data_IF_300883026319
#
_entry.id   IF_300883026319
#
_cell.length_a   1.000
_cell.length_b   1.000
_cell.length_c   1.000
_cell.angle_alpha   90.00
_cell.angle_beta   90.00
_cell.angle_gamma   90.00
#
_symmetry.space_group_name_H-M   'P 1'
#
loop_
_entity.id
_entity.type
_entity.pdbx_description
1 polymer ?
2 non-polymer ?
3 water ?
#
# COMPACT_ATOMS: atom_id res chain seq x y z
N UNK A 19 30.46 13.55 9.93
CA UNK A 19 29.08 14.15 10.08
C UNK A 19 28.79 14.62 11.55
N UNK A 20 28.18 15.83 11.74
CA UNK A 20 28.09 16.45 13.09
C UNK A 20 27.14 15.81 14.11
N UNK A 21 26.93 16.54 15.21
CA UNK A 21 26.26 16.04 16.42
C UNK A 21 24.89 16.65 16.65
N UNK A 22 24.01 15.88 17.29
CA UNK A 22 22.60 16.17 17.20
C UNK A 22 21.77 15.97 18.47
N UNK A 23 22.34 15.59 19.63
CA UNK A 23 21.40 15.36 20.73
C UNK A 23 20.88 16.66 21.36
N UNK A 24 21.37 17.82 20.94
CA UNK A 24 20.69 19.10 21.31
C UNK A 24 19.32 19.27 20.68
N UNK A 25 19.14 18.64 19.51
CA UNK A 25 17.85 18.48 18.84
C UNK A 25 16.99 17.40 19.51
N UNK A 26 15.86 17.80 20.10
CA UNK A 26 15.01 16.81 20.76
C UNK A 26 14.29 15.82 19.82
N UNK A 27 13.67 14.80 20.41
CA UNK A 27 12.73 13.95 19.72
C UNK A 27 11.41 14.15 20.41
N UNK A 28 10.40 14.55 19.64
CA UNK A 28 9.07 14.83 20.17
C UNK A 28 8.08 13.76 19.77
N UNK A 29 7.27 13.27 20.70
CA UNK A 29 6.21 12.33 20.34
C UNK A 29 5.01 13.11 19.81
N UNK A 30 4.42 12.66 18.72
CA UNK A 30 3.25 13.34 18.15
C UNK A 30 2.14 12.32 17.92
N UNK A 31 0.93 12.83 17.66
CA UNK A 31 -0.17 11.97 17.26
C UNK A 31 -0.48 12.21 15.78
N UNK A 32 -1.03 11.18 15.13
CA UNK A 32 -1.48 11.26 13.71
C UNK A 32 -2.89 10.66 13.54
N UNK A 33 -3.74 11.27 12.70
CA UNK A 33 -5.04 10.71 12.37
C UNK A 33 -4.82 9.50 11.49
N UNK A 34 -3.96 9.63 10.49
CA UNK A 34 -3.67 8.53 9.59
C UNK A 34 -2.19 8.29 9.71
N UNK A 35 -1.81 7.25 10.45
CA UNK A 35 -0.41 6.96 10.68
C UNK A 35 0.27 6.32 9.46
N UNK A 36 1.59 6.18 9.50
CA UNK A 36 2.38 5.74 8.33
C UNK A 36 2.33 4.26 8.18
N UNK A 37 1.95 3.80 6.99
CA UNK A 37 1.92 2.38 6.71
C UNK A 37 2.86 2.06 5.56
N UNK A 38 3.92 1.31 5.88
CA UNK A 38 4.86 0.85 4.89
C UNK A 38 4.55 -0.61 4.63
N UNK A 39 4.34 -0.97 3.35
CA UNK A 39 4.00 -2.36 3.01
C UNK A 39 5.17 -3.27 3.25
N UNK A 40 4.88 -4.47 3.72
CA UNK A 40 5.91 -5.36 4.15
C UNK A 40 5.38 -6.75 4.24
N UNK A 41 5.66 -7.38 5.36
CA UNK A 41 5.32 -8.76 5.53
C UNK A 41 4.62 -8.93 6.86
N UNK A 42 3.75 -9.95 6.95
CA UNK A 42 2.84 -10.14 8.03
C UNK A 42 3.36 -11.19 9.00
N UNK A 43 4.36 -10.78 9.74
CA UNK A 43 5.04 -11.67 10.66
C UNK A 43 6.17 -10.87 11.27
N UNK A 44 7.05 -10.40 10.39
CA UNK A 44 8.26 -9.74 10.77
C UNK A 44 8.14 -8.28 10.39
N UNK A 45 9.02 -7.47 10.96
CA UNK A 45 8.89 -6.04 10.79
C UNK A 45 10.24 -5.40 10.50
N UNK A 46 11.19 -6.20 9.99
CA UNK A 46 12.43 -5.63 9.48
C UNK A 46 12.34 -5.60 7.96
N UNK A 47 11.15 -5.87 7.43
CA UNK A 47 10.92 -5.97 5.98
C UNK A 47 10.10 -4.84 5.33
N UNK A 48 10.54 -4.36 4.17
CA UNK A 48 9.76 -3.38 3.40
C UNK A 48 9.66 -3.73 1.92
N UNK A 49 8.50 -3.43 1.29
CA UNK A 49 8.31 -3.59 -0.16
C UNK A 49 8.70 -2.26 -0.77
N UNK A 50 9.53 -2.27 -1.82
CA UNK A 50 10.08 -1.02 -2.42
C UNK A 50 9.11 -0.30 -3.33
N UNK A 51 7.99 -0.96 -3.63
CA UNK A 51 6.86 -0.38 -4.34
C UNK A 51 5.53 -0.91 -3.71
N UNK A 52 4.38 -0.41 -4.18
CA UNK A 52 3.09 -0.67 -3.52
C UNK A 52 2.63 -2.11 -3.61
N UNK A 53 1.97 -2.57 -2.55
CA UNK A 53 1.23 -3.83 -2.54
C UNK A 53 -0.20 -3.44 -2.75
N UNK A 54 -0.92 -4.27 -3.48
CA UNK A 54 -2.32 -4.06 -3.74
C UNK A 54 -2.96 -5.20 -3.02
N UNK A 55 -4.28 -5.21 -2.92
CA UNK A 55 -4.93 -6.21 -2.08
C UNK A 55 -5.86 -7.13 -2.85
N UNK A 56 -7.14 -6.99 -2.56
CA UNK A 56 -8.12 -7.80 -3.25
C UNK A 56 -8.56 -7.01 -4.48
N UNK A 57 -8.42 -7.68 -5.62
CA UNK A 57 -8.68 -7.07 -6.90
C UNK A 57 -10.11 -7.32 -7.37
N UNK A 58 -10.65 -8.49 -7.08
CA UNK A 58 -11.92 -8.90 -7.66
C UNK A 58 -12.60 -9.91 -6.77
N UNK A 59 -13.93 -9.92 -6.77
CA UNK A 59 -14.69 -10.88 -5.96
C UNK A 59 -15.91 -11.29 -6.72
N UNK A 60 -16.29 -12.56 -6.62
CA UNK A 60 -17.46 -13.08 -7.33
C UNK A 60 -18.17 -14.17 -6.53
N UNK A 61 -19.49 -14.15 -6.54
CA UNK A 61 -20.24 -15.29 -6.02
C UNK A 61 -20.79 -16.06 -7.21
N UNK A 62 -20.70 -17.37 -7.20
CA UNK A 62 -21.24 -18.15 -8.31
C UNK A 62 -21.86 -19.46 -7.84
N UNK A 63 -22.65 -20.05 -8.71
CA UNK A 63 -23.06 -21.41 -8.54
C UNK A 63 -22.54 -22.19 -9.75
N UNK A 64 -21.76 -23.23 -9.49
CA UNK A 64 -21.07 -23.92 -10.57
C UNK A 64 -20.40 -22.90 -11.46
N UNK A 65 -20.83 -22.87 -12.72
CA UNK A 65 -20.25 -22.02 -13.73
C UNK A 65 -21.04 -20.73 -13.90
N UNK A 66 -22.10 -20.61 -13.12
CA UNK A 66 -22.97 -19.46 -13.24
C UNK A 66 -22.70 -18.36 -12.20
N UNK A 67 -22.32 -17.18 -12.68
CA UNK A 67 -22.03 -16.02 -11.83
C UNK A 67 -23.33 -15.38 -11.32
N UNK A 68 -23.40 -14.97 -10.06
CA UNK A 68 -24.60 -14.31 -9.51
C UNK A 68 -24.34 -12.85 -9.12
N UNK A 69 -23.15 -12.57 -8.63
CA UNK A 69 -22.73 -11.19 -8.39
C UNK A 69 -21.23 -11.09 -8.49
N UNK A 70 -20.70 -9.88 -8.72
CA UNK A 70 -19.27 -9.68 -8.93
C UNK A 70 -18.93 -8.25 -8.59
N UNK A 71 -17.64 -7.99 -8.48
CA UNK A 71 -17.17 -6.64 -8.44
C UNK A 71 -15.66 -6.59 -8.66
N UNK A 72 -15.19 -5.66 -9.48
CA UNK A 72 -13.78 -5.40 -9.66
C UNK A 72 -13.42 -3.97 -9.20
N UNK A 73 -12.17 -3.80 -8.76
CA UNK A 73 -11.66 -2.60 -8.11
C UNK A 73 -11.03 -1.68 -9.16
N UNK A 74 -10.55 -2.34 -10.21
CA UNK A 74 -9.87 -1.64 -11.29
C UNK A 74 -10.03 -2.45 -12.58
N UNK A 75 -9.33 -2.07 -13.64
CA UNK A 75 -9.44 -2.83 -14.87
C UNK A 75 -8.83 -4.21 -14.81
N UNK A 76 -9.36 -5.13 -15.60
CA UNK A 76 -8.77 -6.46 -15.73
C UNK A 76 -9.68 -7.45 -16.42
N UNK A 77 -9.08 -8.44 -17.06
CA UNK A 77 -9.89 -9.44 -17.75
C UNK A 77 -10.44 -10.48 -16.76
N UNK A 78 -11.20 -9.96 -15.79
CA UNK A 78 -11.62 -10.77 -14.65
C UNK A 78 -12.67 -11.82 -14.98
N UNK A 79 -13.57 -11.50 -15.88
CA UNK A 79 -14.58 -12.46 -16.22
C UNK A 79 -13.99 -13.53 -17.14
N UNK A 80 -13.01 -13.15 -17.94
CA UNK A 80 -12.38 -14.10 -18.84
C UNK A 80 -11.76 -15.17 -17.97
N UNK A 81 -10.97 -14.73 -16.99
CA UNK A 81 -10.26 -15.61 -16.07
C UNK A 81 -11.25 -16.34 -15.17
N UNK A 82 -12.24 -15.63 -14.66
CA UNK A 82 -13.20 -16.29 -13.78
C UNK A 82 -13.89 -17.48 -14.46
N UNK A 83 -14.19 -17.36 -15.76
CA UNK A 83 -14.89 -18.45 -16.44
C UNK A 83 -13.97 -19.65 -16.48
N UNK A 84 -12.67 -19.41 -16.69
CA UNK A 84 -11.68 -20.50 -16.71
C UNK A 84 -11.53 -21.14 -15.33
N UNK A 85 -11.58 -20.31 -14.28
CA UNK A 85 -11.43 -20.85 -12.94
C UNK A 85 -12.60 -21.71 -12.64
N UNK A 86 -13.81 -21.16 -12.69
CA UNK A 86 -15.00 -21.89 -12.21
C UNK A 86 -15.12 -23.27 -12.86
N UNK A 87 -14.63 -23.38 -14.08
CA UNK A 87 -14.67 -24.65 -14.79
C UNK A 87 -13.85 -25.74 -14.11
N UNK A 88 -12.85 -25.34 -13.33
CA UNK A 88 -11.90 -26.26 -12.64
C UNK A 88 -12.38 -26.70 -11.26
N UNK A 89 -13.16 -25.86 -10.61
CA UNK A 89 -13.55 -26.10 -9.25
C UNK A 89 -14.60 -27.24 -9.12
N UNK A 90 -14.28 -28.27 -8.32
CA UNK A 90 -15.24 -29.34 -8.02
C UNK A 90 -16.41 -28.86 -7.14
N UNK A 91 -17.57 -29.47 -7.36
CA UNK A 91 -18.82 -29.04 -6.71
C UNK A 91 -18.93 -29.38 -5.20
N UNK A 92 -18.17 -30.37 -4.77
CA UNK A 92 -18.11 -30.75 -3.34
C UNK A 92 -17.57 -29.63 -2.50
N UNK A 93 -18.10 -29.42 -1.30
CA UNK A 93 -17.56 -28.40 -0.39
C UNK A 93 -16.02 -28.49 -0.31
N UNK A 94 -15.34 -27.34 -0.31
CA UNK A 94 -13.93 -27.24 0.19
C UNK A 94 -13.40 -25.82 0.01
N UNK A 95 -12.14 -25.59 0.36
CA UNK A 95 -11.52 -24.27 0.26
C UNK A 95 -10.17 -24.49 -0.40
N UNK A 96 -9.63 -23.50 -1.09
CA UNK A 96 -8.40 -23.73 -1.85
C UNK A 96 -7.83 -22.43 -2.35
N UNK A 97 -6.54 -22.42 -2.68
CA UNK A 97 -5.94 -21.26 -3.34
C UNK A 97 -5.21 -21.71 -4.59
N UNK A 98 -5.38 -20.97 -5.68
CA UNK A 98 -4.73 -21.30 -6.92
C UNK A 98 -3.69 -20.23 -7.16
N UNK A 99 -2.57 -20.59 -7.73
CA UNK A 99 -1.55 -19.57 -7.98
C UNK A 99 -1.32 -19.48 -9.47
N UNK A 100 -1.31 -18.25 -10.01
CA UNK A 100 -0.92 -18.00 -11.40
C UNK A 100 -0.28 -16.63 -11.57
N UNK A 101 0.81 -16.59 -12.34
CA UNK A 101 1.62 -15.38 -12.42
C UNK A 101 1.78 -14.70 -11.05
N UNK A 102 1.51 -13.40 -11.00
CA UNK A 102 1.69 -12.60 -9.79
C UNK A 102 0.41 -12.49 -8.99
N UNK A 103 -0.50 -13.45 -9.18
CA UNK A 103 -1.85 -13.36 -8.63
C UNK A 103 -2.22 -14.67 -7.99
N UNK A 104 -3.09 -14.60 -7.01
CA UNK A 104 -3.60 -15.78 -6.32
C UNK A 104 -5.12 -15.74 -6.43
N UNK A 105 -5.74 -16.90 -6.50
CA UNK A 105 -7.19 -17.01 -6.55
C UNK A 105 -7.65 -17.88 -5.38
N UNK A 106 -8.41 -17.31 -4.45
CA UNK A 106 -8.83 -18.02 -3.25
C UNK A 106 -10.34 -18.22 -3.33
N UNK A 107 -10.83 -19.42 -3.01
CA UNK A 107 -12.26 -19.66 -2.97
C UNK A 107 -12.68 -20.54 -1.83
N UNK A 108 -13.97 -20.45 -1.51
CA UNK A 108 -14.65 -21.38 -0.62
C UNK A 108 -15.83 -21.92 -1.40
N UNK A 109 -15.95 -23.23 -1.51
CA UNK A 109 -17.17 -23.79 -2.09
C UNK A 109 -18.05 -24.39 -0.97
N UNK A 110 -19.29 -23.94 -0.86
CA UNK A 110 -20.14 -24.45 0.18
C UNK A 110 -21.54 -24.65 -0.35
N UNK A 111 -22.06 -25.88 -0.25
CA UNK A 111 -23.40 -26.16 -0.69
C UNK A 111 -23.47 -25.69 -2.16
N UNK A 112 -22.42 -26.06 -2.89
CA UNK A 112 -22.25 -25.75 -4.32
C UNK A 112 -22.04 -24.27 -4.72
N UNK A 113 -22.26 -23.33 -3.80
CA UNK A 113 -22.03 -21.93 -4.09
C UNK A 113 -20.59 -21.61 -3.89
N UNK A 114 -19.97 -20.92 -4.85
CA UNK A 114 -18.54 -20.61 -4.80
C UNK A 114 -18.31 -19.16 -4.46
N UNK A 115 -17.44 -18.87 -3.51
CA UNK A 115 -17.17 -17.48 -3.18
C UNK A 115 -15.69 -17.34 -3.48
N UNK A 116 -15.33 -16.50 -4.45
CA UNK A 116 -13.97 -16.49 -4.96
C UNK A 116 -13.44 -15.08 -5.00
N UNK A 117 -12.15 -14.92 -4.81
CA UNK A 117 -11.55 -13.61 -5.03
C UNK A 117 -10.17 -13.78 -5.61
N UNK A 118 -9.65 -12.69 -6.16
CA UNK A 118 -8.37 -12.67 -6.85
C UNK A 118 -7.58 -11.53 -6.24
N UNK A 119 -6.33 -11.81 -5.92
CA UNK A 119 -5.53 -10.86 -5.13
C UNK A 119 -4.09 -10.85 -5.61
N UNK A 120 -3.38 -9.78 -5.23
CA UNK A 120 -1.94 -9.60 -5.51
C UNK A 120 -1.31 -10.81 -4.87
N UNK A 121 -0.19 -11.28 -5.42
CA UNK A 121 0.53 -12.38 -4.77
C UNK A 121 0.97 -11.96 -3.37
N UNK A 122 0.99 -10.67 -3.07
CA UNK A 122 1.54 -10.09 -1.83
C UNK A 122 0.49 -9.90 -0.75
N UNK A 123 -0.68 -10.48 -0.91
CA UNK A 123 -1.76 -10.29 0.05
C UNK A 123 -1.81 -11.50 0.96
N UNK A 124 -2.07 -11.24 2.23
CA UNK A 124 -2.16 -12.29 3.25
C UNK A 124 -3.35 -13.22 3.01
N UNK A 125 -3.12 -14.52 2.78
CA UNK A 125 -4.19 -15.46 2.51
C UNK A 125 -5.27 -15.44 3.57
N UNK A 126 -4.86 -15.37 4.83
CA UNK A 126 -5.82 -15.38 5.92
C UNK A 126 -6.80 -14.19 5.83
N UNK A 127 -6.31 -13.06 5.31
CA UNK A 127 -7.14 -11.88 5.18
C UNK A 127 -8.12 -12.14 4.07
N UNK A 128 -7.65 -12.82 3.02
CA UNK A 128 -8.48 -13.18 1.86
C UNK A 128 -9.62 -14.06 2.29
N UNK A 129 -9.35 -15.09 3.09
CA UNK A 129 -10.42 -16.02 3.47
C UNK A 129 -11.38 -15.45 4.51
N UNK A 130 -10.90 -14.48 5.26
CA UNK A 130 -11.76 -13.77 6.18
C UNK A 130 -12.77 -12.97 5.37
N UNK A 131 -12.26 -12.25 4.38
CA UNK A 131 -13.10 -11.54 3.42
C UNK A 131 -14.14 -12.51 2.86
N UNK A 132 -13.71 -13.63 2.30
CA UNK A 132 -14.64 -14.60 1.72
C UNK A 132 -15.66 -15.08 2.74
N UNK A 133 -15.26 -15.32 3.98
CA UNK A 133 -16.21 -15.83 4.97
C UNK A 133 -17.23 -14.75 5.23
N UNK A 134 -16.77 -13.51 5.34
CA UNK A 134 -17.68 -12.41 5.61
C UNK A 134 -18.73 -12.26 4.52
N UNK A 135 -18.27 -12.20 3.28
CA UNK A 135 -19.14 -12.12 2.09
C UNK A 135 -20.17 -13.23 2.12
N UNK A 136 -19.72 -14.46 2.36
CA UNK A 136 -20.61 -15.63 2.42
C UNK A 136 -21.74 -15.48 3.44
N UNK A 137 -21.37 -15.07 4.64
CA UNK A 137 -22.32 -14.80 5.72
C UNK A 137 -23.38 -13.81 5.24
N UNK A 138 -22.96 -12.71 4.63
CA UNK A 138 -23.92 -11.73 4.16
C UNK A 138 -24.74 -12.23 2.99
N UNK A 139 -24.12 -12.97 2.09
CA UNK A 139 -24.84 -13.44 0.91
C UNK A 139 -25.88 -14.44 1.34
N UNK A 140 -25.48 -15.35 2.22
CA UNK A 140 -26.38 -16.35 2.77
C UNK A 140 -27.48 -15.75 3.63
N UNK A 141 -27.19 -14.74 4.45
CA UNK A 141 -28.29 -14.13 5.21
C UNK A 141 -29.19 -13.31 4.30
N UNK A 142 -28.64 -12.59 3.34
CA UNK A 142 -29.46 -11.78 2.43
C UNK A 142 -30.32 -12.64 1.52
N UNK A 143 -29.73 -13.67 0.94
CA UNK A 143 -30.39 -14.31 -0.19
C UNK A 143 -30.84 -15.73 0.10
N UNK A 144 -30.39 -16.32 1.19
CA UNK A 144 -30.82 -17.66 1.57
C UNK A 144 -30.83 -18.66 0.43
N UNK A 145 -31.91 -19.43 0.36
CA UNK A 145 -32.04 -20.56 -0.57
C UNK A 145 -32.08 -20.15 -2.06
N UNK A 146 -32.42 -18.87 -2.29
CA UNK A 146 -32.62 -18.34 -3.64
C UNK A 146 -31.41 -18.60 -4.49
N UNK A 147 -30.24 -18.51 -3.88
CA UNK A 147 -28.96 -18.72 -4.55
C UNK A 147 -28.83 -20.08 -5.23
N UNK A 148 -29.64 -21.04 -4.79
CA UNK A 148 -29.52 -22.37 -5.35
C UNK A 148 -30.12 -22.41 -6.75
N UNK A 149 -31.04 -21.49 -7.02
CA UNK A 149 -31.86 -21.52 -8.23
C UNK A 149 -31.76 -20.24 -9.09
N UNK A 150 -31.28 -19.14 -8.52
CA UNK A 150 -31.37 -17.83 -9.19
C UNK A 150 -30.58 -17.82 -10.50
N UNK A 151 -31.03 -17.00 -11.43
CA UNK A 151 -30.46 -16.95 -12.78
C UNK A 151 -29.17 -16.12 -12.80
N UNK A 152 -28.37 -16.24 -13.88
CA UNK A 152 -27.15 -15.47 -14.03
C UNK A 152 -27.30 -14.01 -13.72
N UNK A 153 -26.32 -13.46 -13.01
CA UNK A 153 -26.27 -12.04 -12.59
C UNK A 153 -27.50 -11.53 -11.84
N UNK A 154 -28.34 -12.46 -11.40
CA UNK A 154 -29.53 -12.07 -10.72
C UNK A 154 -29.20 -11.23 -9.50
N UNK A 155 -28.13 -11.51 -8.77
CA UNK A 155 -27.93 -10.74 -7.55
C UNK A 155 -27.01 -9.54 -7.71
N UNK A 156 -26.63 -9.27 -8.93
CA UNK A 156 -25.52 -8.40 -9.12
C UNK A 156 -25.84 -6.96 -8.78
N UNK A 157 -26.97 -6.45 -9.23
CA UNK A 157 -27.20 -5.02 -9.07
C UNK A 157 -27.24 -4.63 -7.61
N UNK A 158 -27.83 -5.51 -6.80
CA UNK A 158 -27.93 -5.24 -5.37
C UNK A 158 -26.60 -5.52 -4.64
N UNK A 159 -26.00 -6.67 -4.91
CA UNK A 159 -24.90 -7.16 -4.08
C UNK A 159 -23.52 -6.65 -4.43
N UNK A 160 -23.31 -6.25 -5.66
CA UNK A 160 -21.98 -5.82 -6.08
C UNK A 160 -21.51 -4.75 -5.15
N UNK A 161 -22.42 -3.95 -4.63
CA UNK A 161 -22.04 -2.81 -3.77
C UNK A 161 -21.71 -3.27 -2.38
N UNK A 162 -22.36 -4.32 -1.92
CA UNK A 162 -21.89 -5.00 -0.70
C UNK A 162 -20.47 -5.50 -0.96
N UNK A 163 -20.26 -6.17 -2.10
CA UNK A 163 -18.92 -6.69 -2.43
C UNK A 163 -17.87 -5.59 -2.48
N UNK A 164 -18.21 -4.46 -3.08
CA UNK A 164 -17.28 -3.33 -3.15
C UNK A 164 -16.95 -2.77 -1.76
N UNK A 165 -17.93 -2.65 -0.88
CA UNK A 165 -17.63 -2.12 0.45
C UNK A 165 -16.73 -3.05 1.25
N UNK A 166 -16.95 -4.36 1.16
CA UNK A 166 -16.11 -5.34 1.87
C UNK A 166 -14.69 -5.46 1.30
N UNK A 167 -14.61 -5.41 -0.01
CA UNK A 167 -13.35 -5.38 -0.70
C UNK A 167 -12.47 -4.23 -0.16
N UNK A 168 -13.10 -3.09 0.02
CA UNK A 168 -12.40 -1.93 0.50
C UNK A 168 -11.96 -2.15 1.94
N UNK A 169 -12.91 -2.59 2.75
CA UNK A 169 -12.69 -2.79 4.19
C UNK A 169 -11.53 -3.73 4.42
N UNK A 170 -11.58 -4.92 3.81
CA UNK A 170 -10.55 -5.95 4.04
C UNK A 170 -9.21 -5.65 3.35
N UNK A 171 -9.19 -4.70 2.44
CA UNK A 171 -7.96 -4.41 1.77
C UNK A 171 -7.15 -3.39 2.59
N UNK A 172 -7.80 -2.71 3.52
CA UNK A 172 -7.11 -1.76 4.43
C UNK A 172 -6.77 -2.33 5.82
N UNK A 173 -7.73 -3.07 6.39
CA UNK A 173 -7.75 -3.45 7.81
C UNK A 173 -8.53 -4.78 7.99
N UNK B 21 -5.91 -18.25 10.72
CA UNK B 21 -4.73 -18.96 10.11
C UNK B 21 -5.20 -19.88 9.00
N UNK B 22 -4.37 -20.08 7.97
CA UNK B 22 -4.81 -20.85 6.78
C UNK B 22 -3.79 -21.82 6.15
N UNK B 23 -2.78 -22.19 6.95
CA UNK B 23 -1.66 -23.08 6.51
C UNK B 23 -2.14 -24.45 6.04
N UNK B 24 -3.25 -24.89 6.64
CA UNK B 24 -3.89 -26.15 6.28
C UNK B 24 -4.44 -26.17 4.88
N UNK B 25 -4.97 -25.02 4.44
CA UNK B 25 -5.52 -24.85 3.09
C UNK B 25 -4.40 -24.79 2.05
N UNK B 26 -4.38 -25.75 1.12
CA UNK B 26 -3.26 -25.79 0.17
C UNK B 26 -3.23 -24.66 -0.84
N UNK B 27 -2.10 -24.55 -1.53
CA UNK B 27 -1.93 -23.61 -2.64
C UNK B 27 -1.56 -24.43 -3.88
N UNK B 28 -2.43 -24.43 -4.90
CA UNK B 28 -2.23 -25.23 -6.12
C UNK B 28 -1.84 -24.37 -7.33
N UNK B 29 -0.85 -24.82 -8.11
CA UNK B 29 -0.56 -24.15 -9.37
C UNK B 29 -1.59 -24.58 -10.37
N UNK B 30 -2.05 -23.66 -11.19
CA UNK B 30 -2.92 -23.98 -12.33
C UNK B 30 -2.35 -23.38 -13.59
N UNK B 31 -2.84 -23.84 -14.74
CA UNK B 31 -2.55 -23.20 -16.01
C UNK B 31 -3.82 -22.54 -16.55
N UNK B 32 -3.66 -21.51 -17.39
CA UNK B 32 -4.79 -20.82 -18.02
C UNK B 32 -4.55 -20.62 -19.52
N UNK B 33 -5.59 -20.73 -20.33
CA UNK B 33 -5.46 -20.45 -21.75
C UNK B 33 -5.28 -18.98 -21.90
N UNK B 34 -6.10 -18.21 -21.21
CA UNK B 34 -6.03 -16.76 -21.27
C UNK B 34 -5.79 -16.26 -19.86
N UNK B 35 -4.53 -15.88 -19.54
CA UNK B 35 -4.12 -15.55 -18.18
C UNK B 35 -4.55 -14.16 -17.73
N UNK B 36 -4.39 -13.86 -16.43
CA UNK B 36 -4.92 -12.61 -15.87
C UNK B 36 -4.05 -11.41 -16.21
N UNK B 37 -4.67 -10.37 -16.73
CA UNK B 37 -3.97 -9.14 -17.08
C UNK B 37 -4.64 -7.98 -16.36
N UNK B 38 -3.88 -7.37 -15.45
CA UNK B 38 -4.33 -6.20 -14.72
C UNK B 38 -3.38 -5.03 -14.94
N UNK B 39 -3.71 -4.14 -15.89
CA UNK B 39 -2.83 -3.02 -16.19
C UNK B 39 -2.88 -2.00 -15.09
N UNK B 40 -1.77 -1.30 -14.87
CA UNK B 40 -1.72 -0.25 -13.85
C UNK B 40 -1.18 -0.70 -12.51
N UNK B 41 -0.39 -1.77 -12.55
CA UNK B 41 0.22 -2.28 -11.36
C UNK B 41 1.72 -2.27 -11.56
N UNK B 42 2.48 -2.23 -10.47
CA UNK B 42 3.92 -2.16 -10.60
C UNK B 42 4.53 -3.40 -11.24
N UNK B 43 5.64 -3.22 -11.96
CA UNK B 43 6.28 -4.30 -12.72
C UNK B 43 6.71 -5.47 -11.83
N UNK B 44 7.10 -5.22 -10.58
CA UNK B 44 7.54 -6.32 -9.71
C UNK B 44 7.41 -6.07 -8.20
N UNK B 45 7.70 -7.11 -7.44
CA UNK B 45 7.62 -7.05 -6.00
C UNK B 45 9.08 -7.19 -5.54
N UNK B 46 9.66 -6.11 -5.02
CA UNK B 46 11.01 -6.10 -4.44
C UNK B 46 10.94 -5.86 -2.91
N UNK B 47 11.27 -6.87 -2.12
CA UNK B 47 11.41 -6.70 -0.67
C UNK B 47 12.87 -6.63 -0.19
N UNK B 48 13.12 -5.72 0.75
CA UNK B 48 14.42 -5.52 1.34
C UNK B 48 14.31 -5.85 2.82
N UNK B 49 15.40 -6.37 3.39
CA UNK B 49 15.54 -6.43 4.85
C UNK B 49 16.06 -5.05 5.21
N UNK B 50 15.45 -4.40 6.20
CA UNK B 50 15.65 -2.96 6.39
C UNK B 50 16.92 -2.63 7.20
N UNK B 51 17.84 -1.85 6.59
CA UNK B 51 18.98 -1.23 7.31
C UNK B 51 18.40 -0.20 8.32
N UNK B 52 17.85 -0.66 9.46
CA UNK B 52 17.15 0.24 10.40
C UNK B 52 18.01 1.47 10.72
N UNK B 53 19.34 1.30 10.75
CA UNK B 53 20.31 2.38 11.02
C UNK B 53 20.77 3.21 9.81
N UNK B 54 20.52 2.73 8.58
CA UNK B 54 20.93 3.39 7.31
C UNK B 54 19.78 3.41 6.24
N UNK B 55 18.58 3.79 6.64
CA UNK B 55 17.41 3.66 5.78
C UNK B 55 16.66 4.95 5.93
N UNK B 56 16.91 5.84 4.98
CA UNK B 56 16.04 7.00 4.79
C UNK B 56 14.97 6.55 3.79
N UNK B 57 13.72 6.65 4.21
CA UNK B 57 12.62 6.09 3.48
C UNK B 57 11.99 7.09 2.53
N UNK B 58 11.97 8.35 2.92
CA UNK B 58 11.27 9.38 2.18
C UNK B 58 11.91 10.73 2.45
N UNK B 59 11.84 11.63 1.50
CA UNK B 59 12.39 12.95 1.70
C UNK B 59 11.49 13.93 1.01
N UNK B 60 11.31 15.13 1.58
CA UNK B 60 10.44 16.14 0.99
C UNK B 60 10.94 17.56 1.27
N UNK B 61 10.83 18.47 0.28
CA UNK B 61 11.08 19.88 0.50
C UNK B 61 9.74 20.59 0.41
N UNK B 62 9.45 21.46 1.37
CA UNK B 62 8.19 22.15 1.38
C UNK B 62 8.37 23.58 1.83
N UNK B 63 7.39 24.40 1.52
CA UNK B 63 7.23 25.68 2.13
C UNK B 63 5.91 25.60 2.88
N UNK B 64 5.95 25.82 4.18
CA UNK B 64 4.77 25.64 4.97
C UNK B 64 4.13 24.31 4.64
N UNK B 65 2.90 24.37 4.13
CA UNK B 65 2.14 23.20 3.86
C UNK B 65 2.20 22.84 2.38
N UNK B 66 2.95 23.62 1.63
CA UNK B 66 3.06 23.41 0.18
C UNK B 66 4.29 22.62 -0.23
N UNK B 67 4.11 21.44 -0.79
CA UNK B 67 5.23 20.57 -1.19
C UNK B 67 5.89 21.07 -2.49
N UNK B 68 7.21 21.08 -2.61
CA UNK B 68 7.88 21.57 -3.84
C UNK B 68 8.60 20.45 -4.57
N UNK B 69 9.19 19.54 -3.80
CA UNK B 69 9.76 18.29 -4.35
C UNK B 69 9.71 17.18 -3.29
N UNK B 70 9.77 15.92 -3.75
CA UNK B 70 9.63 14.75 -2.88
C UNK B 70 10.29 13.54 -3.54
N UNK B 71 10.58 12.52 -2.75
CA UNK B 71 10.97 11.27 -3.32
C UNK B 71 10.84 10.19 -2.28
N UNK B 72 10.31 9.06 -2.69
CA UNK B 72 10.16 7.91 -1.82
C UNK B 72 11.02 6.81 -2.38
N UNK B 73 11.52 5.98 -1.48
CA UNK B 73 12.47 4.98 -1.81
C UNK B 73 11.67 3.70 -1.91
N UNK B 74 10.63 3.62 -1.09
CA UNK B 74 9.86 2.39 -0.96
C UNK B 74 8.33 2.67 -0.88
N UNK B 75 7.52 1.63 -0.66
CA UNK B 75 6.06 1.80 -0.63
C UNK B 75 5.60 2.46 0.64
N UNK B 76 4.57 3.30 0.58
CA UNK B 76 4.04 3.92 1.78
C UNK B 76 3.09 5.09 1.54
N UNK B 77 2.22 5.33 2.51
CA UNK B 77 1.32 6.48 2.45
C UNK B 77 2.05 7.75 2.86
N UNK B 78 3.11 8.07 2.12
CA UNK B 78 4.00 9.15 2.52
C UNK B 78 3.38 10.54 2.38
N UNK B 79 2.58 10.74 1.35
CA UNK B 79 1.99 12.06 1.14
C UNK B 79 0.83 12.29 2.10
N UNK B 80 0.20 11.20 2.50
CA UNK B 80 -0.89 11.31 3.46
C UNK B 80 -0.32 11.83 4.77
N UNK B 81 0.72 11.15 5.22
CA UNK B 81 1.37 11.46 6.49
C UNK B 81 2.04 12.83 6.36
N UNK B 82 2.74 13.07 5.25
CA UNK B 82 3.43 14.34 5.09
C UNK B 82 2.48 15.53 5.25
N UNK B 83 1.26 15.42 4.78
CA UNK B 83 0.34 16.56 4.93
C UNK B 83 0.01 16.76 6.39
N UNK B 84 -0.11 15.67 7.13
CA UNK B 84 -0.39 15.79 8.56
C UNK B 84 0.82 16.35 9.30
N UNK B 85 2.02 15.99 8.87
CA UNK B 85 3.19 16.51 9.55
C UNK B 85 3.34 17.98 9.31
N UNK B 86 3.40 18.39 8.06
CA UNK B 86 3.71 19.79 7.76
C UNK B 86 2.77 20.73 8.52
N UNK B 87 1.55 20.26 8.79
CA UNK B 87 0.53 21.07 9.51
C UNK B 87 1.03 21.48 10.89
N UNK B 88 1.91 20.67 11.44
CA UNK B 88 2.40 20.81 12.82
C UNK B 88 3.63 21.73 12.98
N UNK B 89 4.42 21.82 11.92
CA UNK B 89 5.69 22.52 11.96
C UNK B 89 5.58 24.05 12.00
N UNK B 90 6.15 24.67 13.06
CA UNK B 90 6.18 26.14 13.14
C UNK B 90 7.14 26.80 12.14
N UNK B 91 6.74 27.97 11.66
CA UNK B 91 7.40 28.63 10.53
C UNK B 91 8.80 29.21 10.83
N UNK B 92 9.04 29.51 12.10
CA UNK B 92 10.32 30.07 12.50
C UNK B 92 11.34 28.97 12.38
N UNK B 93 12.57 29.37 12.11
CA UNK B 93 13.68 28.45 11.95
C UNK B 93 13.77 27.52 13.14
N UNK B 94 13.98 26.24 12.87
CA UNK B 94 14.42 25.30 13.91
C UNK B 94 14.63 23.91 13.32
N UNK B 95 15.07 22.98 14.15
CA UNK B 95 15.33 21.63 13.73
C UNK B 95 14.69 20.72 14.78
N UNK B 96 14.28 19.52 14.40
CA UNK B 96 13.52 18.69 15.34
C UNK B 96 13.33 17.28 14.80
N UNK B 97 13.00 16.36 15.69
CA UNK B 97 12.60 15.04 15.27
C UNK B 97 11.25 14.72 15.90
N UNK B 98 10.33 14.16 15.13
CA UNK B 98 9.03 13.72 15.66
C UNK B 98 8.99 12.22 15.71
N UNK B 99 8.34 11.67 16.71
CA UNK B 99 8.26 10.23 16.82
C UNK B 99 6.83 9.84 16.73
N UNK B 100 6.55 8.87 15.87
CA UNK B 100 5.27 8.15 15.88
C UNK B 100 5.43 6.68 15.48
N UNK B 101 4.78 5.80 16.20
CA UNK B 101 4.92 4.39 15.95
C UNK B 101 6.38 4.10 15.83
N UNK B 102 6.77 3.28 14.86
CA UNK B 102 8.15 2.83 14.73
C UNK B 102 8.99 3.73 13.88
N UNK B 103 8.55 4.97 13.73
CA UNK B 103 9.17 5.86 12.75
C UNK B 103 9.53 7.20 13.37
N UNK B 104 10.49 7.88 12.76
CA UNK B 104 10.88 9.20 13.19
C UNK B 104 10.85 10.09 11.99
N UNK B 105 10.54 11.35 12.22
CA UNK B 105 10.43 12.33 11.15
C UNK B 105 11.30 13.51 11.48
N UNK B 106 12.35 13.74 10.69
CA UNK B 106 13.38 14.73 11.01
C UNK B 106 13.31 15.86 10.05
N UNK B 107 13.31 17.08 10.56
CA UNK B 107 13.26 18.22 9.67
C UNK B 107 14.15 19.36 10.11
N UNK B 108 14.46 20.22 9.14
CA UNK B 108 15.12 21.50 9.37
C UNK B 108 14.21 22.52 8.75
N UNK B 109 13.77 23.51 9.51
CA UNK B 109 13.04 24.60 8.88
C UNK B 109 13.99 25.78 8.81
N UNK B 110 14.16 26.35 7.61
CA UNK B 110 15.01 27.53 7.49
C UNK B 110 14.50 28.52 6.45
N UNK B 111 14.25 29.74 6.91
CA UNK B 111 13.63 30.76 6.08
C UNK B 111 12.33 30.17 5.55
N UNK B 112 11.59 29.58 6.48
CA UNK B 112 10.27 28.97 6.23
C UNK B 112 10.24 27.70 5.35
N UNK B 113 11.34 27.38 4.69
CA UNK B 113 11.39 26.18 3.87
C UNK B 113 11.69 25.03 4.77
N UNK B 114 10.94 23.93 4.63
CA UNK B 114 11.09 22.73 5.49
C UNK B 114 11.73 21.58 4.74
N UNK B 115 12.79 21.01 5.28
CA UNK B 115 13.46 19.89 4.61
C UNK B 115 13.28 18.71 5.53
N UNK B 116 12.53 17.70 5.11
CA UNK B 116 12.08 16.67 6.03
C UNK B 116 12.36 15.29 5.48
N UNK B 117 12.65 14.34 6.36
CA UNK B 117 12.79 12.97 5.94
C UNK B 117 12.27 12.02 7.01
N UNK B 118 12.00 10.80 6.62
CA UNK B 118 11.33 9.83 7.47
C UNK B 118 12.21 8.61 7.49
N UNK B 119 12.34 7.98 8.65
CA UNK B 119 13.28 6.87 8.83
C UNK B 119 12.74 5.98 9.94
N UNK B 120 13.31 4.80 10.07
CA UNK B 120 12.94 3.93 11.19
C UNK B 120 13.27 4.59 12.51
N UNK B 121 12.69 4.07 13.61
CA UNK B 121 12.98 4.58 14.97
C UNK B 121 14.42 4.35 15.44
N UNK B 122 15.14 3.43 14.82
CA UNK B 122 16.47 3.10 15.30
C UNK B 122 17.58 3.65 14.42
N UNK B 123 17.27 4.59 13.57
CA UNK B 123 18.24 5.10 12.63
C UNK B 123 19.09 6.15 13.34
N UNK B 124 20.35 6.27 12.91
CA UNK B 124 21.27 7.29 13.40
C UNK B 124 20.86 8.68 12.99
N UNK B 125 20.32 9.45 13.93
CA UNK B 125 19.79 10.79 13.64
C UNK B 125 20.83 11.73 13.01
N UNK B 126 22.07 11.62 13.43
CA UNK B 126 23.11 12.47 12.88
C UNK B 126 23.25 12.26 11.37
N UNK B 127 22.96 11.04 10.89
CA UNK B 127 23.06 10.73 9.46
C UNK B 127 21.92 11.43 8.73
N UNK B 128 20.76 11.44 9.39
CA UNK B 128 19.59 12.09 8.84
C UNK B 128 19.84 13.54 8.67
N UNK B 129 20.37 14.22 9.68
CA UNK B 129 20.51 15.69 9.58
C UNK B 129 21.62 16.12 8.66
N UNK B 130 22.58 15.24 8.47
CA UNK B 130 23.63 15.46 7.49
C UNK B 130 23.01 15.48 6.09
N UNK B 131 22.21 14.45 5.82
CA UNK B 131 21.41 14.35 4.60
C UNK B 131 20.62 15.62 4.41
N UNK B 132 19.84 16.01 5.41
CA UNK B 132 19.01 17.19 5.29
C UNK B 132 19.82 18.45 5.05
N UNK B 133 20.97 18.57 5.69
CA UNK B 133 21.75 19.78 5.46
C UNK B 133 22.26 19.79 4.05
N UNK B 134 22.71 18.63 3.57
CA UNK B 134 23.21 18.50 2.20
C UNK B 134 22.16 18.90 1.16
N UNK B 135 20.99 18.29 1.29
CA UNK B 135 19.84 18.60 0.41
C UNK B 135 19.55 20.10 0.40
N UNK B 136 19.52 20.69 1.57
CA UNK B 136 19.25 22.12 1.67
C UNK B 136 20.23 22.98 0.89
N UNK B 137 21.51 22.68 1.09
CA UNK B 137 22.59 23.36 0.37
C UNK B 137 22.32 23.33 -1.14
N UNK B 138 22.03 22.15 -1.67
CA UNK B 138 21.80 22.03 -3.10
C UNK B 138 20.53 22.74 -3.53
N UNK B 139 19.48 22.62 -2.73
CA UNK B 139 18.21 23.17 -3.14
C UNK B 139 18.37 24.67 -3.18
N UNK B 140 19.04 25.20 -2.15
CA UNK B 140 19.26 26.62 -2.05
C UNK B 140 20.19 27.16 -3.13
N UNK B 141 21.29 26.47 -3.46
CA UNK B 141 22.15 26.97 -4.55
C UNK B 141 21.44 26.84 -5.92
N UNK B 142 20.72 25.74 -6.14
CA UNK B 142 19.97 25.57 -7.40
C UNK B 142 18.84 26.56 -7.54
N UNK B 143 18.01 26.73 -6.50
CA UNK B 143 16.71 27.37 -6.71
C UNK B 143 16.59 28.72 -6.06
N UNK B 144 17.55 29.05 -5.20
CA UNK B 144 17.59 30.38 -4.60
C UNK B 144 16.23 30.89 -4.18
N UNK B 145 15.95 32.15 -4.51
CA UNK B 145 14.79 32.87 -3.99
C UNK B 145 13.44 32.35 -4.52
N UNK B 146 13.50 31.59 -5.61
CA UNK B 146 12.28 31.03 -6.22
C UNK B 146 11.44 30.28 -5.19
N UNK B 147 12.12 29.59 -4.28
CA UNK B 147 11.50 28.70 -3.27
C UNK B 147 10.53 29.42 -2.42
N UNK B 148 10.67 30.73 -2.35
CA UNK B 148 9.81 31.51 -1.46
C UNK B 148 8.42 31.65 -2.07
N UNK B 149 8.37 31.55 -3.39
CA UNK B 149 7.16 31.87 -4.13
C UNK B 149 6.64 30.71 -5.02
N UNK B 150 7.50 29.73 -5.32
CA UNK B 150 7.16 28.74 -6.35
C UNK B 150 5.93 27.90 -5.98
N UNK B 151 5.18 27.52 -7.01
CA UNK B 151 3.88 26.84 -6.86
C UNK B 151 4.11 25.36 -6.47
N UNK B 152 3.05 24.69 -5.97
CA UNK B 152 3.14 23.28 -5.60
C UNK B 152 3.81 22.40 -6.63
N UNK B 153 4.66 21.51 -6.16
CA UNK B 153 5.42 20.55 -7.00
C UNK B 153 6.25 21.18 -8.09
N UNK B 154 6.39 22.49 -8.06
CA UNK B 154 7.14 23.15 -9.11
C UNK B 154 8.59 22.64 -9.23
N UNK B 155 9.22 22.20 -8.15
CA UNK B 155 10.61 21.78 -8.33
C UNK B 155 10.73 20.26 -8.45
N UNK B 156 9.60 19.58 -8.52
CA UNK B 156 9.63 18.14 -8.30
C UNK B 156 10.25 17.38 -9.47
N UNK B 157 9.88 17.73 -10.70
CA UNK B 157 10.31 16.95 -11.86
C UNK B 157 11.83 16.86 -11.92
N UNK B 158 12.47 17.98 -11.62
CA UNK B 158 13.91 18.12 -11.75
C UNK B 158 14.65 17.69 -10.48
N UNK B 159 14.13 18.06 -9.31
CA UNK B 159 14.84 17.81 -8.04
C UNK B 159 14.64 16.43 -7.39
N UNK B 160 13.52 15.77 -7.65
CA UNK B 160 13.26 14.50 -7.01
C UNK B 160 14.41 13.57 -7.23
N UNK B 161 15.08 13.72 -8.35
CA UNK B 161 16.18 12.80 -8.71
C UNK B 161 17.44 13.16 -7.94
N UNK B 162 17.63 14.45 -7.65
CA UNK B 162 18.64 14.88 -6.68
C UNK B 162 18.31 14.28 -5.31
N UNK B 163 17.05 14.38 -4.88
CA UNK B 163 16.64 13.77 -3.62
C UNK B 163 16.89 12.29 -3.61
N UNK B 164 16.55 11.61 -4.68
CA UNK B 164 16.78 10.18 -4.78
C UNK B 164 18.27 9.82 -4.71
N UNK B 165 19.12 10.59 -5.39
CA UNK B 165 20.57 10.32 -5.38
C UNK B 165 21.17 10.49 -3.99
N UNK B 166 20.78 11.54 -3.30
CA UNK B 166 21.30 11.76 -1.95
C UNK B 166 20.75 10.75 -0.95
N UNK B 167 19.48 10.42 -1.11
CA UNK B 167 18.85 9.38 -0.30
C UNK B 167 19.65 8.08 -0.39
N UNK B 168 20.05 7.74 -1.61
CA UNK B 168 20.82 6.52 -1.87
C UNK B 168 22.19 6.62 -1.22
N UNK B 169 22.85 7.77 -1.44
CA UNK B 169 24.17 8.00 -0.90
C UNK B 169 24.21 7.86 0.62
N UNK B 170 23.36 8.62 1.31
CA UNK B 170 23.35 8.67 2.79
C UNK B 170 22.74 7.41 3.45
N UNK B 171 22.14 6.57 2.65
CA UNK B 171 21.66 5.30 3.14
C UNK B 171 22.77 4.24 2.96
N UNK B 172 23.77 4.55 2.12
CA UNK B 172 25.06 3.79 2.06
C UNK B 172 26.31 4.68 2.30
#
# INVERSE_FOLDING_TARGET
GSPFYIKSSPSPQKRYQDTPGVEHIPVVQIDLSVPLKVPGLPMSDQYVKLEEAMAILFAVVARGTTILAKHAWCGGNFLEVTEQILAKIPSENNKLTYSHGNYLFHYICQDRIVYLCITDDDFERSRAFSFLNEVKKRFQTTYGSRAQTALPYAMNSEFSSVLAAQLKHHSEN
GSPFYIKSSPSPQKRYQDTPGVEHIPVVQIDLSVPLKVPGLPMSDQYVKLEEAMAILFAVVARGTTILAKHAWCGGNFLEVTEQILAKIPSENNKLTYSHGNYLFHYICQDRIVYLCITDDDFERSRAFSFLNEVKKRFQTTYGSRAQTALPYAMNSEFSSVLAAQLKHHSEN
#
